data_IF_688939773123
#
_entry.id   IF_688939773123
#
_cell.length_a   1.000
_cell.length_b   1.000
_cell.length_c   1.000
_cell.angle_alpha   90.00
_cell.angle_beta   90.00
_cell.angle_gamma   90.00
#
_symmetry.space_group_name_H-M   'P 1'
#
loop_
_entity.id
_entity.type
_entity.pdbx_description
1 polymer ?
#
# COMPACT_ATOMS: atom_id res chain seq x y z
N UNK A 1 18.87 52.56 -46.83
CA UNK A 1 19.17 52.15 -45.82
C UNK A 1 18.10 52.12 -44.81
N UNK A 2 17.18 50.91 -44.60
CA UNK A 2 15.86 50.91 -43.88
C UNK A 2 16.44 49.88 -42.40
N UNK A 3 16.71 50.52 -41.27
CA UNK A 3 17.27 49.71 -40.20
C UNK A 3 16.24 48.55 -39.63
N UNK A 4 16.37 47.34 -40.23
CA UNK A 4 15.22 46.50 -39.67
C UNK A 4 14.90 46.52 -38.54
N UNK A 5 14.56 47.26 -37.79
CA UNK A 5 13.96 47.18 -35.76
C UNK A 5 13.18 46.33 -35.59
N UNK A 6 12.67 45.14 -35.38
CA UNK A 6 11.62 44.18 -34.91
C UNK A 6 11.59 42.97 -34.82
N UNK A 7 12.47 42.53 -33.12
CA UNK A 7 11.99 41.37 -33.02
C UNK A 7 12.31 40.46 -32.17
N UNK A 8 12.96 41.16 -31.41
CA UNK A 8 14.28 41.21 -29.69
C UNK A 8 13.20 40.72 -28.66
N UNK A 9 12.15 41.68 -28.64
CA UNK A 9 11.30 42.08 -27.57
C UNK A 9 10.05 41.18 -27.22
N UNK A 10 9.42 40.38 -28.53
CA UNK A 10 8.57 39.54 -28.53
C UNK A 10 9.42 37.77 -27.68
N UNK A 11 10.21 37.21 -28.25
CA UNK A 11 11.15 36.44 -27.96
C UNK A 11 11.37 36.14 -26.14
N UNK A 12 11.86 37.36 -25.96
CA UNK A 12 12.05 37.53 -24.23
C UNK A 12 10.62 37.21 -23.42
N UNK A 13 9.80 38.06 -23.72
CA UNK A 13 8.50 37.80 -23.12
C UNK A 13 7.87 36.21 -22.86
N UNK A 14 8.29 35.75 -24.24
CA UNK A 14 7.70 34.21 -24.10
C UNK A 14 8.43 33.70 -23.75
N UNK A 15 9.78 33.79 -23.43
CA UNK A 15 10.67 32.80 -22.52
C UNK A 15 9.76 32.49 -20.86
N UNK A 16 9.98 33.85 -20.69
CA UNK A 16 9.17 34.55 -19.24
C UNK A 16 8.61 34.20 -18.80
N UNK A 17 7.10 33.99 -19.91
CA UNK A 17 5.83 33.21 -19.31
C UNK A 17 5.81 31.48 -19.52
N UNK A 18 7.15 31.05 -20.46
CA UNK A 18 7.30 29.89 -20.00
C UNK A 18 7.58 29.51 -18.75
N UNK A 19 8.46 30.20 -18.06
CA UNK A 19 9.23 29.92 -17.28
C UNK A 19 8.43 30.34 -15.70
N UNK A 20 6.94 31.51 -15.88
CA UNK A 20 6.16 31.69 -14.97
C UNK A 20 5.57 30.52 -14.44
N UNK A 21 5.23 29.71 -15.89
CA UNK A 21 4.14 28.64 -16.16
C UNK A 21 4.20 27.13 -15.50
N UNK A 22 6.03 26.96 -15.41
CA UNK A 22 6.18 25.89 -14.84
C UNK A 22 6.13 25.67 -13.13
N UNK A 23 5.88 27.01 -12.36
CA UNK A 23 6.48 27.10 -10.82
C UNK A 23 4.84 26.90 -10.15
N UNK A 24 3.98 26.73 -10.62
CA UNK A 24 2.33 26.23 -10.28
C UNK A 24 2.15 25.13 -10.73
N UNK A 25 2.43 24.23 -9.93
CA UNK A 25 1.48 22.85 -9.50
C UNK A 25 2.15 22.82 -8.10
N UNK A 26 0.30 23.56 -7.39
CA UNK A 26 0.39 22.92 -6.05
C UNK A 26 -0.02 21.17 -5.89
N UNK A 27 1.05 20.45 -5.74
CA UNK A 27 0.98 19.28 -5.55
C UNK A 27 0.05 19.45 -4.04
N UNK A 28 -1.09 19.04 -4.19
CA UNK A 28 -2.04 18.73 -2.93
C UNK A 28 -1.59 17.17 -2.59
N UNK A 29 -0.46 16.99 -1.65
CA UNK A 29 -0.03 15.86 -1.07
C UNK A 29 -1.25 15.78 0.23
N UNK A 30 -1.80 15.91 0.38
CA UNK A 30 -2.93 15.18 1.34
C UNK A 30 -2.26 13.82 1.69
N UNK A 31 -1.43 13.44 2.23
CA UNK A 31 -0.96 12.56 3.27
C UNK A 31 -2.16 11.84 4.04
N UNK A 32 -2.77 10.29 4.20
CA UNK A 32 -3.36 9.41 4.80
C UNK A 32 -3.16 10.07 6.08
N UNK A 33 -4.23 10.35 6.79
CA UNK A 33 -4.05 10.71 8.31
C UNK A 33 -3.11 10.09 9.26
N UNK A 34 -2.55 10.34 9.73
CA UNK A 34 -1.10 10.41 10.29
C UNK A 34 -1.61 9.34 11.62
N UNK A 35 -3.14 9.44 12.15
CA UNK A 35 -3.93 8.42 13.37
C UNK A 35 -4.53 7.07 12.66
N UNK A 36 -4.66 6.74 11.16
CA UNK A 36 -5.09 5.62 10.71
C UNK A 36 -4.30 4.25 10.05
N UNK A 37 -3.12 4.97 10.21
CA UNK A 37 -1.69 3.98 9.45
C UNK A 37 -1.42 2.81 10.35
N UNK A 38 -2.14 1.43 10.84
CA UNK A 38 -1.38 0.69 11.73
C UNK A 38 -0.09 0.15 11.08
N UNK A 39 0.96 -0.02 12.23
CA UNK A 39 2.62 -0.50 11.71
C UNK A 39 3.45 1.51 11.98
N UNK A 40 5.05 0.75 11.85
CA UNK A 40 6.15 1.46 12.10
C UNK A 40 6.23 2.35 11.03
N UNK A 41 5.84 3.35 10.70
CA UNK A 41 6.10 4.18 10.01
C UNK A 41 7.51 4.47 9.49
N UNK A 42 8.14 4.89 8.24
CA UNK A 42 9.71 5.33 7.93
C UNK A 42 10.25 6.07 8.24
N UNK A 43 9.01 7.47 9.21
CA UNK A 43 9.71 8.46 9.14
C UNK A 43 9.42 9.03 10.81
N UNK A 44 8.95 7.58 11.99
CA UNK A 44 8.24 8.40 12.78
C UNK A 44 9.61 8.46 13.80
N UNK A 45 9.65 9.62 14.82
CA UNK A 45 10.68 9.77 15.46
C UNK A 45 10.08 9.13 16.79
N UNK A 46 11.06 7.84 17.16
CA UNK A 46 11.59 6.91 17.81
C UNK A 46 12.10 7.14 19.34
N UNK A 47 11.54 6.85 20.26
CA UNK A 47 11.72 7.08 21.79
C UNK A 47 11.95 5.02 21.82
N UNK A 48 13.18 5.59 22.28
CA UNK A 48 13.45 4.33 22.49
C UNK A 48 13.28 3.44 23.71
N UNK A 49 12.60 2.25 24.44
CA UNK A 49 12.52 1.90 25.43
C UNK A 49 13.30 0.45 24.98
N UNK A 50 13.06 -0.74 26.43
CA UNK A 50 13.30 -1.62 26.65
C UNK A 50 12.77 -2.46 25.82
N UNK A 51 13.25 -3.38 24.58
CA UNK A 51 12.44 -4.28 24.10
C UNK A 51 11.25 -3.64 22.82
N UNK A 52 11.79 -2.28 22.42
CA UNK A 52 10.27 -1.47 21.84
C UNK A 52 10.91 -0.03 21.65
N UNK A 53 9.96 0.84 20.50
CA UNK A 53 10.05 2.34 21.13
C UNK A 53 8.52 2.22 21.45
N UNK A 54 8.54 3.88 21.92
CA UNK A 54 7.32 5.15 21.93
C UNK A 54 7.41 5.86 20.77
N UNK A 55 6.34 5.96 19.81
CA UNK A 55 6.12 6.90 18.49
C UNK A 55 6.16 8.62 18.98
N UNK A 56 6.82 9.39 18.92
CA UNK A 56 6.54 10.88 19.36
C UNK A 56 5.66 11.03 18.74
N UNK A 57 5.17 10.76 17.44
CA UNK A 57 4.44 11.52 17.05
C UNK A 57 2.34 11.31 17.71
N UNK A 58 2.54 10.37 18.40
CA UNK A 58 1.00 9.89 18.61
C UNK A 58 0.91 8.92 19.93
N UNK A 59 2.05 9.06 20.85
CA UNK A 59 2.41 8.20 21.98
C UNK A 59 2.16 6.53 22.20
N UNK A 60 1.89 6.14 21.01
CA UNK A 60 1.90 4.56 20.46
C UNK A 60 2.91 4.02 21.18
N UNK A 61 2.94 2.78 21.95
CA UNK A 61 3.78 1.59 22.44
C UNK A 61 3.92 0.61 21.35
N UNK A 62 4.86 0.29 21.01
CA UNK A 62 5.89 -1.01 20.25
C UNK A 62 6.55 -1.47 20.89
N UNK A 63 6.01 -2.55 21.22
CA UNK A 63 7.30 -3.87 22.21
C UNK A 63 7.45 -4.71 21.13
N UNK A 64 8.79 -5.62 21.11
CA UNK A 64 9.11 -7.18 20.12
C UNK A 64 9.64 -7.91 21.16
N UNK A 65 9.15 -9.14 21.29
CA UNK A 65 9.83 -10.11 21.88
C UNK A 65 9.77 -10.94 21.46
N UNK A 66 11.52 -11.45 21.09
CA UNK A 66 11.81 -12.52 19.96
C UNK A 66 11.61 -13.96 21.26
N UNK A 67 11.28 -14.52 20.36
CA UNK A 67 11.03 -16.25 20.95
C UNK A 67 11.72 -17.40 20.43
N UNK A 68 12.10 -17.01 18.95
CA UNK A 68 12.85 -17.70 18.95
C UNK A 68 13.62 -17.35 17.04
N UNK A 69 14.79 -18.47 16.51
CA UNK A 69 15.07 -18.05 15.18
C UNK A 69 15.24 -19.14 14.70
N UNK A 70 14.62 -20.41 14.01
CA UNK A 70 15.35 -21.61 13.50
C UNK A 70 16.04 -21.96 12.15
N UNK A 71 16.96 -21.69 11.97
CA UNK A 71 17.49 -22.75 10.29
C UNK A 71 16.29 -23.04 9.77
N UNK A 72 16.29 -23.03 8.47
CA UNK A 72 15.17 -23.81 7.91
C UNK A 72 15.50 -23.95 6.29
N UNK A 73 15.23 -24.80 5.20
CA UNK A 73 15.61 -25.20 4.29
C UNK A 73 15.44 -24.12 3.42
N UNK A 74 16.27 -22.85 3.14
CA UNK A 74 15.79 -21.87 2.51
C UNK A 74 15.92 -20.51 2.85
N UNK A 75 16.35 -20.19 4.14
CA UNK A 75 16.40 -19.33 4.78
C UNK A 75 15.90 -19.33 6.19
N UNK A 76 15.72 -18.67 7.54
CA UNK A 76 16.00 -18.49 8.79
C UNK A 76 14.14 -17.94 9.16
N UNK A 77 13.91 -19.15 9.80
CA UNK A 77 12.53 -18.97 10.66
C UNK A 77 12.38 -18.34 11.90
N UNK A 78 11.55 -16.64 11.61
CA UNK A 78 11.75 -16.02 13.10
C UNK A 78 10.26 -16.07 13.29
N UNK A 79 10.29 -16.14 15.31
CA UNK A 79 9.30 -16.14 15.44
C UNK A 79 9.14 -14.88 16.89
N UNK A 80 8.01 -13.58 16.89
CA UNK A 80 8.57 -12.54 17.76
C UNK A 80 6.92 -12.70 18.65
N UNK A 81 6.77 -12.44 19.50
CA UNK A 81 5.75 -11.72 20.08
C UNK A 81 5.50 -10.26 20.35
N UNK A 82 4.80 -9.72 19.82
CA UNK A 82 4.49 -8.24 19.33
C UNK A 82 3.61 -7.43 20.23
N UNK A 83 3.54 -6.57 20.77
CA UNK A 83 2.96 -5.71 21.56
C UNK A 83 2.81 -4.20 20.98
N UNK A 84 1.29 -3.96 20.02
CA UNK A 84 1.12 -2.52 19.77
C UNK A 84 -0.15 -1.81 20.82
N UNK A 85 0.30 -0.66 21.10
CA UNK A 85 -0.92 0.44 21.89
C UNK A 85 -1.75 0.43 21.15
N UNK A 86 -1.96 1.13 19.78
CA UNK A 86 -2.54 1.23 19.20
C UNK A 86 -3.81 0.18 18.88
N UNK A 87 -4.27 -0.13 19.67
CA UNK A 87 -5.51 -0.59 19.55
C UNK A 87 -7.58 -0.47 19.70
N UNK A 88 -7.05 1.16 19.64
CA UNK A 88 -8.28 1.30 19.71
C UNK A 88 -8.90 2.15 18.44
N UNK A 89 -9.74 1.39 17.89
CA UNK A 89 -10.83 1.15 17.00
C UNK A 89 -12.12 2.23 17.48
N UNK A 90 -12.35 3.18 16.24
CA UNK A 90 -13.76 3.88 16.90
C UNK A 90 -14.60 3.10 15.78
N UNK A 91 -15.90 2.61 16.61
CA UNK A 91 -16.89 1.76 15.55
C UNK A 91 -17.79 2.94 14.83
N UNK A 92 -18.11 3.78 16.18
CA UNK A 92 -18.95 4.90 15.69
C UNK A 92 -18.75 6.04 16.31
N UNK A 93 -19.51 7.25 16.20
CA UNK A 93 -19.42 8.64 16.53
C UNK A 93 -19.13 8.65 18.28
N UNK A 94 -18.97 7.46 18.50
CA UNK A 94 -19.18 7.65 20.68
C UNK A 94 -18.79 6.44 20.93
N UNK A 95 -18.51 5.75 20.22
CA UNK A 95 -18.04 3.78 20.81
C UNK A 95 -16.62 4.05 20.10
N UNK A 96 -15.35 3.65 21.76
CA UNK A 96 -14.38 3.20 21.04
C UNK A 96 -14.02 1.47 21.27
N UNK A 97 -13.52 0.77 20.54
CA UNK A 97 -13.71 -0.55 20.87
C UNK A 97 -12.51 -0.99 20.20
N UNK A 98 -11.48 -2.44 21.24
CA UNK A 98 -10.61 -2.77 20.99
C UNK A 98 -10.80 -4.14 20.04
N UNK A 99 -10.37 -4.17 19.21
CA UNK A 99 -9.79 -5.72 18.64
C UNK A 99 -9.60 -6.90 19.33
N UNK A 100 -9.88 -8.22 18.69
CA UNK A 100 -10.05 -8.61 19.88
C UNK A 100 -8.41 -9.60 20.23
N UNK A 101 -7.66 -8.95 19.40
CA UNK A 101 -6.25 -9.24 19.74
C UNK A 101 -5.66 -8.31 21.06
N UNK A 102 -6.09 -7.47 21.88
CA UNK A 102 -5.56 -6.25 22.46
C UNK A 102 -4.31 -5.73 22.78
N UNK A 103 -3.76 -5.88 20.79
CA UNK A 103 -2.37 -5.26 20.55
C UNK A 103 -1.52 -6.25 20.48
N UNK A 104 -1.56 -7.56 21.18
CA UNK A 104 -0.66 -9.03 21.26
C UNK A 104 -0.72 -9.61 19.82
N UNK A 105 0.61 -9.73 19.11
CA UNK A 105 0.32 -10.71 18.29
C UNK A 105 1.35 -11.60 18.18
N UNK A 106 1.26 -12.50 17.64
CA UNK A 106 2.34 -13.15 17.17
C UNK A 106 3.19 -13.12 16.07
N UNK A 107 4.17 -12.52 15.64
CA UNK A 107 4.57 -12.74 13.85
C UNK A 107 5.20 -13.80 13.95
N UNK A 108 5.21 -14.43 12.64
CA UNK A 108 6.37 -15.11 11.87
C UNK A 108 6.87 -14.48 11.00
N UNK A 109 8.03 -15.18 10.53
CA UNK A 109 8.66 -14.67 9.23
C UNK A 109 8.36 -15.52 8.16
N UNK A 110 7.24 -15.86 8.37
CA UNK A 110 5.98 -16.30 7.64
C UNK A 110 4.58 -16.02 6.88
N UNK A 111 5.06 -15.16 7.61
CA UNK A 111 3.46 -14.17 8.07
C UNK A 111 3.50 -13.36 6.61
N UNK A 112 2.30 -13.89 5.86
CA UNK A 112 1.83 -12.93 4.67
C UNK A 112 1.45 -11.49 4.51
N UNK A 113 1.32 -11.14 5.87
CA UNK A 113 0.78 -9.83 5.52
C UNK A 113 -0.76 -9.39 4.76
N UNK A 114 -0.90 -8.30 5.02
CA UNK A 114 -2.34 -8.27 3.93
C UNK A 114 -2.50 -6.68 2.35
N UNK A 115 -2.85 -6.95 1.85
CA UNK A 115 -3.40 -6.02 0.72
C UNK A 115 -4.20 -5.44 1.11
N UNK A 116 -4.14 -4.08 0.28
CA UNK A 116 -5.41 -2.94 0.28
C UNK A 116 -5.26 -2.30 -0.25
N UNK A 117 -6.44 -1.49 -0.66
CA UNK A 117 -6.74 -0.46 -1.89
C UNK A 117 -7.49 0.72 -1.49
N UNK A 118 -7.75 1.70 -2.30
CA UNK A 118 -8.72 2.74 -1.74
C UNK A 118 -9.73 2.81 -3.33
N UNK A 119 -11.02 2.35 -3.14
CA UNK A 119 -12.10 2.36 -4.40
C UNK A 119 -12.42 3.90 -4.16
N UNK A 120 -12.92 4.14 -5.30
CA UNK A 120 -13.40 5.43 -5.34
C UNK A 120 -14.51 5.50 -6.92
N UNK A 121 -15.54 6.13 -6.71
CA UNK A 121 -16.29 6.03 -7.84
C UNK A 121 -15.68 7.57 -8.59
N UNK A 122 -15.55 7.21 -9.80
CA UNK A 122 -14.83 8.30 -10.60
C UNK A 122 -15.92 9.14 -11.33
N UNK A 123 -17.36 8.18 -11.71
CA UNK A 123 -18.67 8.76 -12.35
C UNK A 123 -19.68 8.32 -12.13
N UNK A 124 -20.55 8.52 -12.13
CA UNK A 124 -22.47 8.03 -11.89
C UNK A 124 -23.16 8.54 -12.87
N UNK A 125 -24.06 7.53 -14.05
CA UNK A 125 -24.86 8.21 -15.14
C UNK A 125 -25.70 8.64 -14.71
N UNK A 126 -26.47 9.79 -15.01
CA UNK A 126 -27.31 10.74 -14.73
C UNK A 126 -29.12 10.39 -14.97
N UNK A 127 -28.77 9.22 -15.91
CA UNK A 127 -29.63 8.63 -16.07
C UNK A 127 -30.58 7.75 -15.53
N UNK A 128 -29.97 7.01 -15.11
CA UNK A 128 -30.30 5.39 -14.71
C UNK A 128 -29.29 5.24 -12.96
N UNK A 129 -28.29 6.50 -12.26
CA UNK A 129 -27.81 6.35 -11.23
C UNK A 129 -26.53 5.05 -11.09
N UNK A 130 -26.25 4.70 -12.30
CA UNK A 130 -25.40 3.28 -11.85
C UNK A 130 -24.17 3.92 -12.22
N UNK A 131 -23.14 3.59 -11.45
CA UNK A 131 -21.16 3.90 -11.79
C UNK A 131 -21.61 3.58 -12.86
N UNK A 132 -20.49 4.65 -13.79
CA UNK A 132 -20.23 4.33 -15.17
C UNK A 132 -18.56 3.73 -14.99
N UNK A 133 -17.73 4.21 -13.99
CA UNK A 133 -16.17 3.42 -14.01
C UNK A 133 -16.48 3.93 -12.41
N UNK A 134 -15.15 3.15 -12.01
CA UNK A 134 -14.32 3.45 -10.63
C UNK A 134 -12.98 2.91 -10.64
N UNK A 135 -12.41 3.39 -9.60
CA UNK A 135 -10.96 3.48 -9.82
C UNK A 135 -10.44 2.86 -8.19
N UNK A 136 -9.78 1.41 -8.15
CA UNK A 136 -8.77 0.81 -7.38
C UNK A 136 -7.96 1.36 -7.08
N UNK A 137 -6.99 1.35 -6.39
CA UNK A 137 -5.55 2.60 -6.10
C UNK A 137 -5.57 3.73 -5.14
N UNK A 138 -4.41 3.74 -4.61
CA UNK A 138 -3.23 3.21 -4.87
C UNK A 138 -3.02 2.00 -4.00
N UNK A 139 -2.54 0.97 -4.11
CA UNK A 139 -2.51 -0.15 -3.05
C UNK A 139 -1.50 -0.58 -2.46
N UNK A 140 -1.67 -0.81 -1.31
CA UNK A 140 -1.00 -0.79 0.39
C UNK A 140 -0.69 -2.48 0.72
N UNK A 141 0.40 -2.74 0.56
CA UNK A 141 0.37 -4.21 1.65
C UNK A 141 1.42 -4.01 2.76
N UNK A 142 0.71 -4.29 3.70
CA UNK A 142 0.81 -4.18 4.76
C UNK A 142 1.59 -5.87 5.59
N UNK A 143 2.80 -5.64 5.58
CA UNK A 143 3.81 -6.97 6.11
C UNK A 143 3.49 -7.61 7.04
N UNK A 144 4.02 -8.83 7.29
CA UNK A 144 3.26 -9.47 8.68
C UNK A 144 3.94 -8.76 10.10
N UNK A 145 5.39 -8.04 10.02
CA UNK A 145 5.67 -7.40 11.13
C UNK A 145 4.95 -6.12 11.10
N UNK A 146 4.08 -5.70 10.44
CA UNK A 146 2.88 -4.04 10.08
C UNK A 146 4.18 -3.09 9.20
N UNK A 147 4.58 -3.16 8.65
CA UNK A 147 4.85 -2.27 7.70
C UNK A 147 4.50 -1.99 6.44
N UNK A 148 3.85 -1.16 6.37
CA UNK A 148 3.16 -0.91 4.67
C UNK A 148 3.65 -0.13 4.06
N UNK A 149 3.89 -1.14 2.74
CA UNK A 149 4.46 -0.74 1.74
C UNK A 149 3.14 -0.32 0.29
N UNK A 150 3.64 0.87 -0.19
CA UNK A 150 2.67 1.28 -0.87
C UNK A 150 2.95 1.41 -2.13
N UNK A 151 2.16 1.05 -3.69
CA UNK A 151 2.15 0.84 -4.79
C UNK A 151 1.35 1.77 -5.41
N UNK A 152 2.27 1.97 -6.53
CA UNK A 152 1.44 3.12 -7.52
C UNK A 152 0.86 2.62 -8.84
N UNK A 153 -0.18 1.59 -8.20
CA UNK A 153 -1.00 0.70 -9.13
C UNK A 153 -2.19 1.28 -9.15
N UNK A 154 -2.93 1.45 -10.17
CA UNK A 154 -4.22 1.88 -10.28
C UNK A 154 -5.19 0.84 -11.22
N UNK A 155 -6.31 0.14 -10.94
CA UNK A 155 -7.09 -0.34 -12.00
C UNK A 155 -8.22 0.16 -11.92
N UNK A 156 -8.93 -0.61 -12.62
CA UNK A 156 -10.33 0.52 -13.03
C UNK A 156 -11.53 -0.23 -13.69
N UNK A 157 -12.63 -0.12 -13.54
CA UNK A 157 -13.48 -0.99 -13.73
C UNK A 157 -14.37 0.05 -14.53
N UNK A 158 -14.61 -0.31 -15.72
CA UNK A 158 -15.97 0.55 -16.77
C UNK A 158 -17.31 -0.63 -16.94
N UNK A 159 -18.62 -0.04 -16.55
CA UNK A 159 -19.63 -0.53 -16.74
C UNK A 159 -20.41 -0.14 -18.03
N UNK A 160 -21.73 -0.64 -18.67
CA UNK A 160 -22.54 -0.42 -19.61
C UNK A 160 -23.56 0.30 -18.40
N UNK A 161 -23.80 1.29 -18.99
CA UNK A 161 -25.07 2.15 -18.51
C UNK A 161 -25.99 2.85 -19.59
N UNK A 162 -26.98 3.45 -18.94
CA UNK A 162 -28.03 4.29 -20.21
C UNK A 162 -26.81 5.94 -20.64
N UNK A 163 -25.88 6.18 -19.94
CA UNK A 163 -24.96 7.15 -20.73
C UNK A 163 -24.09 6.38 -21.32
N UNK A 164 -23.96 4.78 -21.71
CA UNK A 164 -22.81 4.59 -22.79
C UNK A 164 -22.25 3.55 -22.23
N UNK A 165 -21.05 3.20 -22.74
CA UNK A 165 -20.31 1.71 -22.77
C UNK A 165 -19.33 2.42 -22.22
N UNK A 166 -18.85 2.03 -20.75
CA UNK A 166 -17.43 2.46 -20.50
C UNK A 166 -16.45 1.24 -20.09
N UNK A 167 -17.23 0.38 -20.45
CA UNK A 167 -15.71 -0.77 -20.62
C UNK A 167 -14.49 -0.75 -21.20
N UNK A 168 -14.56 0.34 -21.99
CA UNK A 168 -13.19 0.96 -22.67
C UNK A 168 -12.60 1.66 -21.38
N UNK A 169 -12.60 2.31 -20.62
CA UNK A 169 -12.22 2.11 -19.13
C UNK A 169 -11.52 1.12 -18.42
N UNK A 170 -11.77 0.03 -18.32
CA UNK A 170 -11.47 -1.27 -17.73
C UNK A 170 -9.97 -1.08 -18.09
N UNK A 171 -9.26 -1.59 -16.81
CA UNK A 171 -7.86 -1.69 -16.79
C UNK A 171 -7.70 -2.69 -15.23
N UNK A 172 -7.42 -3.88 -15.88
CA UNK A 172 -8.16 -4.70 -14.68
C UNK A 172 -6.09 -5.28 -14.12
N UNK A 173 -5.32 -4.59 -14.27
CA UNK A 173 -4.15 -4.80 -13.54
C UNK A 173 -2.98 -3.66 -13.79
N UNK A 174 -1.76 -3.99 -13.44
CA UNK A 174 -0.62 -3.27 -13.28
C UNK A 174 0.26 -3.44 -12.46
N UNK A 175 1.70 -3.09 -12.31
CA UNK A 175 2.61 -3.66 -11.42
C UNK A 175 3.24 -2.48 -10.73
N UNK A 176 3.93 -2.34 -9.96
CA UNK A 176 4.69 -1.35 -9.18
C UNK A 176 5.73 -1.53 -8.52
N UNK A 177 6.82 -1.03 -8.32
CA UNK A 177 7.90 -1.05 -6.89
C UNK A 177 7.31 -0.16 -6.00
N UNK A 178 7.24 -0.31 -4.32
CA UNK A 178 7.13 -0.09 -3.67
C UNK A 178 8.06 1.51 -3.36
N UNK A 179 7.31 2.34 -2.95
CA UNK A 179 7.75 3.45 -2.96
C UNK A 179 8.67 4.08 -1.84
N UNK A 180 9.11 3.15 -1.01
CA UNK A 180 9.52 3.32 0.36
C UNK A 180 11.37 2.68 0.14
N UNK A 181 11.48 2.54 -1.56
CA UNK A 181 12.48 1.91 -1.61
C UNK A 181 13.14 0.63 -0.70
N UNK A 182 11.71 0.01 -0.57
CA UNK A 182 12.10 -1.33 0.17
C UNK A 182 12.70 -2.63 -0.86
N UNK A 183 12.48 -1.78 -2.23
CA UNK A 183 12.11 -2.94 -3.05
C UNK A 183 11.30 -4.02 -3.75
N UNK A 184 10.36 -3.95 -2.94
CA UNK A 184 8.78 -4.85 -2.91
C UNK A 184 8.40 -4.55 -4.20
N UNK A 185 8.12 -5.50 -4.76
CA UNK A 185 7.38 -5.36 -5.96
C UNK A 185 5.93 -6.22 -6.38
N UNK A 186 4.83 -5.24 -6.56
CA UNK A 186 3.32 -5.52 -6.27
C UNK A 186 3.09 -5.90 -7.77
N UNK A 187 2.12 -7.19 -8.57
CA UNK A 187 1.53 -7.14 -9.25
C UNK A 187 0.24 -7.28 -9.28
N UNK A 188 -0.85 -6.51 -9.79
CA UNK A 188 -2.27 -6.86 -9.77
C UNK A 188 -3.01 -7.04 -10.82
N UNK A 189 -3.74 -8.38 -10.76
CA UNK A 189 -4.21 -8.64 -12.46
C UNK A 189 -5.91 -9.37 -12.31
N UNK A 190 -6.50 -9.55 -12.85
CA UNK A 190 -8.24 -10.02 -12.75
C UNK A 190 -8.24 -8.68 -12.48
N UNK A 191 -10.08 -8.80 -12.63
CA UNK A 191 -10.92 -8.20 -12.55
C UNK A 191 -11.18 -7.48 -10.36
N UNK A 192 -10.99 -9.06 -10.01
CA UNK A 192 -11.15 -8.91 -8.54
C UNK A 192 -9.34 -8.10 -7.55
N UNK A 193 -8.93 -7.71 -8.56
CA UNK A 193 -7.68 -7.25 -8.05
C UNK A 193 -6.57 -8.01 -7.21
N UNK A 194 -6.48 -9.48 -8.12
CA UNK A 194 -5.37 -10.39 -7.55
C UNK A 194 -3.69 -9.86 -7.36
N UNK A 195 -3.79 -9.53 -6.18
CA UNK A 195 -2.21 -8.99 -5.48
C UNK A 195 -1.78 -9.91 -5.57
N UNK A 196 -0.06 -9.82 -5.91
CA UNK A 196 0.39 -10.41 -5.34
C UNK A 196 2.16 -9.90 -5.00
N UNK A 197 2.71 -10.02 -4.15
CA UNK A 197 3.95 -9.24 -3.65
C UNK A 197 5.15 -10.20 -3.67
N UNK A 198 6.14 -9.69 -4.03
CA UNK A 198 7.57 -10.11 -4.48
C UNK A 198 8.51 -9.40 -3.97
N UNK A 199 9.24 -9.85 -2.89
CA UNK A 199 11.03 -9.59 -2.21
C UNK A 199 11.51 -9.14 -3.31
N UNK A 200 12.58 -8.12 -3.44
CA UNK A 200 13.78 -7.92 -4.52
C UNK A 200 14.75 -8.96 -4.69
N UNK A 201 14.60 -10.11 -3.93
CA UNK A 201 15.71 -11.59 -4.11
C UNK A 201 14.44 -12.33 -5.43
N UNK A 202 13.02 -12.07 -5.47
CA UNK A 202 12.07 -12.81 -6.21
C UNK A 202 11.38 -13.74 -5.09
N UNK A 203 11.70 -13.82 -4.17
CA UNK A 203 10.48 -14.38 -3.22
C UNK A 203 8.71 -14.00 -2.85
N UNK A 204 8.00 -14.95 -3.00
CA UNK A 204 6.79 -14.47 -3.23
C UNK A 204 6.34 -14.37 -1.69
N UNK A 205 6.13 -13.27 -1.15
CA UNK A 205 5.65 -13.08 0.27
C UNK A 205 4.03 -12.75 0.53
N UNK A 206 3.07 -12.35 -0.19
CA UNK A 206 1.52 -12.09 -0.69
C UNK A 206 1.20 -12.85 -1.40
N UNK A 207 0.20 -13.39 -1.32
CA UNK A 207 -0.91 -13.93 -2.97
C UNK A 207 -2.44 -14.09 -2.55
N UNK A 208 -3.22 -13.32 -3.40
CA UNK A 208 -4.86 -13.48 -2.88
C UNK A 208 -4.79 -15.43 -2.49
N UNK A 209 -6.02 -14.57 -1.27
CA UNK A 209 -6.65 -16.53 -0.39
C UNK A 209 -7.30 -17.36 -1.47
N UNK A 210 -7.94 -17.04 -2.74
CA UNK A 210 -8.57 -17.83 -3.48
C UNK A 210 -7.54 -18.46 -3.96
N UNK A 211 -6.54 -18.34 -4.67
CA UNK A 211 -5.53 -19.08 -5.16
C UNK A 211 -4.96 -20.21 -4.30
N UNK A 212 -4.78 -21.23 -5.49
CA UNK A 212 -4.61 -22.46 -4.60
C UNK A 212 -2.92 -22.54 -4.08
N UNK A 213 -2.21 -21.71 -4.57
CA UNK A 213 -0.81 -21.49 -3.88
C UNK A 213 -0.87 -20.22 -3.05
N UNK A 214 -1.65 -20.70 -1.10
CA UNK A 214 -1.34 -20.00 -0.49
C UNK A 214 -0.40 -19.48 0.14
N UNK A 215 0.45 -19.76 0.21
CA UNK A 215 1.81 -19.97 1.09
C UNK A 215 3.10 -19.73 0.54
N UNK A 216 3.30 -18.89 1.19
CA UNK A 216 5.14 -17.94 0.35
C UNK A 216 5.92 -18.70 -0.74
N UNK A 217 6.05 -18.47 -1.36
CA UNK A 217 7.37 -19.20 -2.28
C UNK A 217 8.65 -18.59 -2.33
N UNK A 218 9.49 -19.24 -1.39
CA UNK A 218 11.45 -19.28 -1.64
C UNK A 218 11.38 -18.91 -3.38
N UNK A 219 12.57 -18.64 -3.52
CA UNK A 219 13.47 -18.56 -4.42
C UNK A 219 13.89 -19.78 -5.11
N UNK A 220 13.62 -20.58 -4.40
CA UNK A 220 13.50 -22.35 -4.99
C UNK A 220 12.28 -23.04 -5.15
N UNK A 221 11.40 -22.54 -5.31
CA UNK A 221 10.15 -22.54 -5.42
C UNK A 221 9.37 -23.50 -4.08
N UNK A 222 10.03 -23.62 -2.90
CA UNK A 222 9.27 -24.39 -2.04
C UNK A 222 8.23 -23.53 -1.32
N UNK A 223 7.51 -24.11 -0.64
CA UNK A 223 5.91 -23.18 0.21
C UNK A 223 6.40 -23.70 1.27
N UNK A 224 5.88 -23.05 2.68
CA UNK A 224 6.19 -22.94 4.01
C UNK A 224 4.41 -24.03 3.68
N UNK A 225 4.52 -24.74 5.09
CA UNK A 225 2.86 -25.85 5.15
C UNK A 225 1.78 -25.00 6.17
N UNK A 226 1.01 -25.09 5.85
CA UNK A 226 0.05 -24.73 6.94
C UNK A 226 -0.40 -26.50 7.93
N UNK A 227 0.10 -26.23 9.47
CA UNK A 227 -0.69 -27.02 10.60
C UNK A 227 -1.81 -26.92 10.44
N UNK A 228 -2.12 -27.71 11.47
CA UNK A 228 -3.76 -28.24 11.67
C UNK A 228 -4.26 -26.65 12.90
N UNK A 229 -4.04 -26.55 12.70
CA UNK A 229 -4.14 -25.12 13.14
C UNK A 229 -4.30 -23.37 12.55
N UNK A 230 -3.99 -23.90 11.31
CA UNK A 230 -3.74 -22.52 10.29
C UNK A 230 -2.17 -22.12 10.40
N UNK A 231 -1.78 -22.27 11.52
CA UNK A 231 -0.53 -21.30 11.17
C UNK A 231 0.64 -22.27 10.35
N UNK A 232 1.67 -21.06 10.44
CA UNK A 232 2.90 -21.42 9.01
C UNK A 232 3.46 -21.80 9.66
N UNK A 233 4.20 -23.56 9.66
CA UNK A 233 5.74 -24.06 9.66
C UNK A 233 6.27 -24.74 8.31
#
# INVERSE_FOLDING_TARGET
MKADTGNGTTRLALVLTLLFASIIRTATAQAPDPLEDVGIRPLTVRLPIENGFINAANGDVHLEFPLGSFPQRGGVFTVKLVYDSAIWSQMNCCLWWPPGNAGWRLITSADWGRATYVQRIASTCTKDGVIEWEYDGPFTWTDGEGSAHVFQINTAIGYFTQCGDFRYKTQTGGNAVAVDASGYHMYVSGIYNDETVYTPDGTQVFAPPYLPKRNPIDANGNYYSLDSNSQMT
#
